data_IF_763883002885
#
_entry.id   IF_763883002885
#
_cell.length_a   1.000
_cell.length_b   1.000
_cell.length_c   1.000
_cell.angle_alpha   90.00
_cell.angle_beta   90.00
_cell.angle_gamma   90.00
#
_symmetry.space_group_name_H-M   'P 1'
#
loop_
_entity.id
_entity.type
_entity.pdbx_description
1 polymer ?
#
# COMPACT_ATOMS: atom_id res chain seq x y z
N UNK A 1 28.57 23.48 -6.47
CA UNK A 1 27.22 23.08 -7.30
C UNK A 1 28.25 22.91 -8.56
N UNK A 2 27.90 21.48 -9.38
CA UNK A 2 28.42 21.65 -10.84
C UNK A 2 28.08 22.57 -11.82
N UNK A 3 28.67 23.35 -12.52
CA UNK A 3 28.40 24.33 -13.18
C UNK A 3 28.03 23.46 -14.97
N UNK A 4 27.12 23.65 -15.46
CA UNK A 4 27.25 23.32 -16.89
C UNK A 4 27.77 23.39 -18.09
N UNK A 5 28.57 22.49 -18.25
CA UNK A 5 30.00 22.53 -19.50
C UNK A 5 29.31 23.72 -20.52
N UNK A 6 30.56 24.87 -21.00
CA UNK A 6 30.12 25.36 -21.70
C UNK A 6 29.57 25.12 -23.43
N UNK A 7 30.23 23.89 -23.70
CA UNK A 7 30.22 22.98 -24.63
C UNK A 7 28.17 22.69 -24.31
N UNK A 8 27.88 22.08 -23.57
CA UNK A 8 26.05 21.57 -23.64
C UNK A 8 25.52 23.15 -23.42
N UNK A 9 26.05 24.03 -23.19
CA UNK A 9 24.55 25.99 -23.09
C UNK A 9 25.23 25.87 -24.65
N UNK A 10 26.19 25.55 -25.31
CA UNK A 10 26.23 26.28 -27.21
C UNK A 10 25.42 25.81 -27.46
N UNK A 11 25.84 23.97 -27.30
CA UNK A 11 25.06 23.03 -28.08
C UNK A 11 23.35 22.94 -27.87
N UNK A 12 22.70 23.25 -26.58
CA UNK A 12 21.38 24.20 -26.72
C UNK A 12 21.05 25.16 -26.72
N UNK A 13 21.93 25.90 -27.05
CA UNK A 13 21.34 27.52 -27.97
C UNK A 13 21.38 26.90 -29.55
N UNK A 14 22.58 26.16 -30.02
CA UNK A 14 22.50 25.60 -31.70
C UNK A 14 20.97 25.09 -31.89
N UNK A 15 21.11 23.90 -31.00
CA UNK A 15 19.45 23.27 -30.87
C UNK A 15 18.14 23.93 -31.21
N UNK A 16 18.08 24.65 -29.77
CA UNK A 16 16.40 25.90 -29.72
C UNK A 16 16.86 27.02 -30.96
N UNK A 17 17.95 27.30 -31.39
CA UNK A 17 17.80 27.99 -32.53
C UNK A 17 17.37 27.69 -34.04
N UNK A 18 17.48 25.73 -33.93
CA UNK A 18 17.47 25.32 -35.44
C UNK A 18 15.93 24.34 -35.04
N UNK A 19 15.52 23.67 -34.00
CA UNK A 19 14.35 23.24 -34.02
C UNK A 19 12.83 23.62 -34.12
N UNK A 20 13.04 25.52 -34.57
CA UNK A 20 11.42 26.17 -34.95
C UNK A 20 12.62 27.07 -36.13
N UNK A 21 11.85 27.23 -37.09
CA UNK A 21 12.04 28.51 -38.10
C UNK A 21 11.44 29.49 -37.20
N UNK A 22 10.43 29.92 -36.99
CA UNK A 22 9.43 30.98 -36.44
C UNK A 22 10.15 31.03 -35.22
N UNK A 23 10.54 32.62 -34.87
CA UNK A 23 10.78 32.95 -33.22
C UNK A 23 9.37 32.87 -32.35
N UNK A 24 8.58 33.18 -32.78
CA UNK A 24 7.06 32.54 -32.38
C UNK A 24 6.89 31.21 -31.79
N UNK A 25 7.49 30.09 -32.79
CA UNK A 25 7.41 28.90 -32.61
C UNK A 25 8.32 28.57 -31.26
N UNK A 26 9.69 29.17 -30.79
CA UNK A 26 10.62 28.66 -30.10
C UNK A 26 9.99 29.59 -28.93
N UNK A 27 9.67 30.85 -28.56
CA UNK A 27 9.20 31.19 -27.67
C UNK A 27 7.87 30.47 -27.14
N UNK A 28 6.52 29.83 -27.78
CA UNK A 28 6.09 29.04 -27.23
C UNK A 28 6.74 27.84 -26.67
N UNK A 29 7.51 26.83 -27.36
CA UNK A 29 8.27 25.88 -27.15
C UNK A 29 9.12 26.40 -25.79
N UNK A 30 9.97 27.52 -25.39
CA UNK A 30 10.16 27.39 -24.16
C UNK A 30 9.52 27.91 -23.07
N UNK A 31 8.13 28.30 -23.44
CA UNK A 31 7.05 29.14 -22.49
C UNK A 31 6.54 27.74 -21.54
N UNK A 32 5.90 26.72 -22.98
CA UNK A 32 5.56 25.25 -21.73
C UNK A 32 6.62 24.10 -21.47
N UNK A 33 7.88 24.81 -21.78
CA UNK A 33 8.91 23.62 -21.32
C UNK A 33 9.84 24.30 -20.09
N UNK A 34 9.55 25.45 -19.38
CA UNK A 34 9.86 26.12 -18.08
C UNK A 34 9.09 26.63 -17.18
N UNK A 35 9.14 26.37 -15.95
CA UNK A 35 8.71 26.71 -15.30
C UNK A 35 8.45 28.68 -14.70
N UNK A 36 9.29 29.28 -14.53
CA UNK A 36 10.02 30.49 -15.10
C UNK A 36 9.11 31.15 -15.75
N UNK A 37 7.96 31.00 -15.94
CA UNK A 37 7.84 31.95 -17.44
C UNK A 37 7.73 33.79 -17.23
N UNK A 38 7.69 34.17 -16.24
CA UNK A 38 8.12 35.48 -16.50
C UNK A 38 9.59 36.13 -16.90
N UNK A 39 10.64 34.85 -17.20
CA UNK A 39 12.11 35.13 -18.29
C UNK A 39 11.67 35.15 -19.13
N UNK A 40 11.16 34.66 -20.09
CA UNK A 40 10.64 33.69 -21.57
C UNK A 40 9.89 35.77 -21.76
N UNK A 41 8.97 35.94 -20.66
CA UNK A 41 7.94 37.38 -21.16
C UNK A 41 8.86 38.25 -20.91
N UNK A 42 9.97 38.48 -20.31
CA UNK A 42 11.07 39.81 -20.32
C UNK A 42 12.00 39.74 -21.31
N UNK A 43 11.64 38.95 -22.50
CA UNK A 43 12.78 38.85 -23.73
C UNK A 43 12.07 39.44 -24.85
N UNK A 44 12.89 40.34 -25.74
CA UNK A 44 12.11 41.07 -26.59
C UNK A 44 12.03 40.00 -27.74
N UNK A 45 11.29 39.06 -28.46
CA UNK A 45 11.25 38.26 -29.13
C UNK A 45 10.69 38.75 -30.23
N UNK A 46 10.04 40.15 -30.64
CA UNK A 46 9.53 40.79 -31.82
C UNK A 46 10.84 41.59 -32.52
N UNK A 47 11.66 42.20 -32.07
CA UNK A 47 12.19 42.78 -32.24
C UNK A 47 14.18 42.31 -32.52
N UNK A 48 14.11 41.28 -31.55
CA UNK A 48 15.47 40.87 -31.93
C UNK A 48 15.62 39.35 -32.63
N UNK A 49 16.69 39.21 -33.01
CA UNK A 49 16.99 37.87 -34.02
C UNK A 49 16.61 37.02 -33.08
N UNK A 50 16.14 35.59 -33.76
CA UNK A 50 15.92 34.37 -33.45
C UNK A 50 17.13 34.17 -31.93
N UNK A 51 18.32 33.70 -32.84
CA UNK A 51 19.51 33.68 -32.44
C UNK A 51 20.22 34.47 -30.79
N UNK A 52 19.91 35.67 -30.94
CA UNK A 52 20.02 36.73 -29.76
C UNK A 52 18.93 36.48 -28.97
N UNK A 53 17.66 36.47 -29.24
CA UNK A 53 16.89 35.87 -28.38
C UNK A 53 16.88 34.81 -27.52
N UNK A 54 17.61 33.37 -27.81
CA UNK A 54 18.03 32.24 -27.51
C UNK A 54 19.15 32.61 -26.36
N UNK A 55 19.85 33.64 -26.89
CA UNK A 55 21.14 33.57 -26.41
C UNK A 55 20.94 34.46 -25.04
N UNK A 56 20.58 36.08 -24.92
CA UNK A 56 19.50 36.20 -23.61
C UNK A 56 18.77 35.43 -22.86
N UNK A 57 18.17 34.30 -23.21
CA UNK A 57 17.17 33.77 -22.52
C UNK A 57 18.60 32.88 -21.94
N UNK A 58 19.41 31.80 -22.66
CA UNK A 58 20.59 31.04 -21.55
C UNK A 58 21.62 31.60 -21.07
N UNK A 59 21.78 32.84 -20.86
CA UNK A 59 23.11 33.84 -20.53
C UNK A 59 22.15 34.05 -19.71
N UNK A 60 21.28 34.39 -19.26
CA UNK A 60 20.35 35.08 -17.91
C UNK A 60 20.01 33.92 -17.21
N UNK A 61 19.64 32.12 -17.29
CA UNK A 61 19.80 31.22 -16.92
C UNK A 61 21.05 30.84 -16.42
N UNK A 62 21.98 31.14 -17.39
CA UNK A 62 23.49 30.77 -16.54
C UNK A 62 23.58 31.44 -15.39
N UNK A 63 23.80 32.73 -15.63
CA UNK A 63 23.83 34.26 -14.82
C UNK A 63 23.56 34.11 -13.11
N UNK A 64 22.17 32.92 -13.46
CA UNK A 64 21.27 32.87 -12.05
C UNK A 64 21.19 31.51 -12.14
N UNK A 65 22.39 30.67 -12.55
CA UNK A 65 22.42 29.12 -12.31
C UNK A 65 21.72 28.54 -10.79
N UNK A 66 21.54 29.16 -10.03
CA UNK A 66 21.17 28.41 -8.70
C UNK A 66 19.23 28.65 -8.61
N UNK A 67 18.87 29.69 -9.41
CA UNK A 67 17.34 29.61 -9.39
C UNK A 67 16.81 28.90 -10.82
N UNK A 68 17.61 28.78 -12.01
CA UNK A 68 17.45 28.34 -12.86
C UNK A 68 17.37 27.21 -13.74
N UNK A 69 18.75 26.33 -12.67
CA UNK A 69 19.04 24.97 -12.79
C UNK A 69 17.93 24.27 -13.41
N UNK A 70 16.84 24.08 -12.70
CA UNK A 70 16.14 23.16 -13.08
C UNK A 70 15.25 23.22 -14.60
N UNK A 71 14.97 24.47 -14.86
CA UNK A 71 14.72 25.43 -16.18
C UNK A 71 15.55 24.75 -17.48
N UNK A 72 17.06 24.68 -16.84
CA UNK A 72 18.23 24.81 -18.29
C UNK A 72 17.69 22.72 -18.16
N UNK A 73 17.48 22.27 -16.86
CA UNK A 73 17.78 20.64 -17.38
C UNK A 73 16.38 20.34 -18.16
N UNK A 74 15.67 20.83 -17.81
CA UNK A 74 14.02 21.01 -18.77
C UNK A 74 14.13 21.06 -20.19
N UNK A 75 14.51 22.33 -20.42
CA UNK A 75 14.96 22.69 -21.81
C UNK A 75 16.08 21.39 -22.59
N UNK A 76 17.11 21.09 -21.56
CA UNK A 76 18.11 20.11 -22.29
C UNK A 76 17.09 18.83 -22.50
N UNK A 77 15.85 18.54 -21.55
CA UNK A 77 15.54 16.96 -21.55
C UNK A 77 14.31 17.18 -23.09
N UNK A 78 13.45 18.03 -22.68
CA UNK A 78 12.59 18.49 -24.12
C UNK A 78 13.24 18.74 -25.63
N UNK A 79 14.82 19.02 -25.46
CA UNK A 79 15.33 19.11 -27.09
C UNK A 79 15.71 17.57 -27.22
N UNK A 80 16.90 17.08 -26.31
CA UNK A 80 17.34 15.84 -26.34
C UNK A 80 16.14 14.87 -27.01
N UNK A 81 14.87 14.82 -26.59
CA UNK A 81 13.65 13.72 -26.87
C UNK A 81 12.86 14.66 -28.32
N UNK A 82 13.58 15.94 -28.64
CA UNK A 82 12.75 16.03 -30.09
C UNK A 82 13.22 15.20 -31.01
N UNK A 83 12.46 14.64 -32.01
CA UNK A 83 12.35 14.15 -32.94
C UNK A 83 11.77 13.56 -34.11
N UNK A 84 10.70 14.25 -33.91
CA UNK A 84 9.46 14.85 -34.89
C UNK A 84 10.25 16.59 -35.58
N UNK A 85 10.53 16.82 -36.90
CA UNK A 85 10.91 17.74 -37.65
C UNK A 85 10.15 17.60 -38.84
N UNK A 86 8.50 17.63 -39.09
CA UNK A 86 8.15 17.37 -40.50
C UNK A 86 7.32 18.74 -40.05
N UNK A 87 7.02 19.80 -39.53
CA UNK A 87 7.16 21.11 -39.04
C UNK A 87 7.43 21.86 -39.82
N UNK A 88 8.82 21.55 -40.35
CA UNK A 88 9.83 22.35 -41.29
C UNK A 88 9.38 22.06 -42.80
N UNK A 89 9.34 20.93 -43.00
CA UNK A 89 8.81 20.72 -44.37
C UNK A 89 7.92 21.64 -45.46
N UNK A 90 7.06 22.89 -44.84
CA UNK A 90 6.47 23.55 -44.86
C UNK A 90 7.12 25.04 -45.71
N UNK A 91 8.16 24.96 -45.37
CA UNK A 91 9.32 26.26 -45.60
C UNK A 91 10.05 25.57 -47.43
N UNK A 92 10.57 27.04 -47.54
CA UNK A 92 11.26 26.83 -48.75
C UNK A 92 13.34 26.63 -48.30
N UNK A 93 14.09 25.42 -48.66
CA UNK A 93 15.16 24.81 -48.04
C UNK A 93 14.83 24.08 -47.40
N UNK A 94 13.61 23.06 -47.05
CA UNK A 94 13.40 22.22 -46.12
C UNK A 94 14.35 21.03 -45.57
N UNK A 95 14.80 20.59 -46.85
CA UNK A 95 15.90 19.40 -46.48
C UNK A 95 17.12 20.36 -45.49
N UNK A 96 17.65 21.53 -46.04
CA UNK A 96 18.70 22.00 -45.09
C UNK A 96 18.35 22.38 -43.92
N UNK A 97 16.98 22.99 -43.69
CA UNK A 97 16.65 23.05 -42.11
C UNK A 97 16.13 21.98 -41.48
N UNK A 98 16.09 21.25 -42.12
CA UNK A 98 15.86 19.69 -41.61
C UNK A 98 17.04 19.00 -40.90
N UNK A 99 17.84 19.09 -41.76
CA UNK A 99 19.30 18.81 -41.68
C UNK A 99 20.06 19.80 -40.62
N UNK A 100 20.33 20.53 -40.60
CA UNK A 100 20.52 21.53 -39.47
C UNK A 100 19.79 21.39 -38.28
N UNK A 101 18.61 21.34 -38.23
CA UNK A 101 18.20 20.75 -36.65
C UNK A 101 18.58 19.45 -36.41
N UNK A 102 18.29 18.27 -37.30
CA UNK A 102 18.98 17.21 -36.57
C UNK A 102 20.45 17.14 -36.16
N UNK A 103 21.13 17.75 -37.30
CA UNK A 103 22.46 18.03 -36.72
C UNK A 103 22.91 19.10 -35.24
N UNK A 104 22.08 19.91 -35.14
CA UNK A 104 22.06 20.69 -33.39
C UNK A 104 21.62 19.55 -32.38
N UNK A 105 20.38 18.73 -32.63
CA UNK A 105 20.20 18.08 -31.19
C UNK A 105 21.22 16.93 -31.11
N UNK A 106 21.37 16.16 -32.56
CA UNK A 106 22.03 14.88 -32.13
C UNK A 106 24.03 15.48 -31.99
N UNK A 107 24.31 16.66 -31.94
CA UNK A 107 25.83 17.36 -31.11
C UNK A 107 24.86 17.74 -29.67
N UNK A 108 24.37 17.98 -29.44
CA UNK A 108 23.31 18.32 -28.38
C UNK A 108 23.40 16.32 -27.13
N UNK A 109 22.70 15.44 -28.20
CA UNK A 109 22.74 14.21 -27.54
C UNK A 109 23.88 14.25 -26.87
N UNK A 110 25.30 13.33 -27.78
CA UNK A 110 26.23 13.52 -27.51
C UNK A 110 26.93 14.22 -26.42
N UNK A 111 27.07 15.20 -26.19
CA UNK A 111 27.51 16.58 -25.33
C UNK A 111 26.71 16.37 -24.03
N UNK A 112 25.45 15.70 -24.02
CA UNK A 112 24.57 15.90 -22.58
C UNK A 112 24.19 14.38 -22.21
N UNK A 113 24.92 13.53 -23.07
CA UNK A 113 24.81 12.00 -22.92
C UNK A 113 24.67 11.77 -21.05
N UNK A 114 26.23 12.10 -20.55
CA UNK A 114 26.69 11.97 -18.97
C UNK A 114 26.01 12.56 -18.35
N UNK A 115 24.89 13.78 -18.63
CA UNK A 115 24.08 14.25 -17.54
C UNK A 115 22.71 13.85 -17.10
N UNK A 116 22.07 13.02 -17.96
CA UNK A 116 21.04 12.58 -17.96
C UNK A 116 21.31 11.23 -16.73
N UNK A 117 22.22 10.27 -17.47
CA UNK A 117 22.60 9.00 -16.76
C UNK A 117 22.15 9.20 -15.33
N UNK A 118 22.90 10.42 -15.23
CA UNK A 118 23.36 10.61 -13.68
C UNK A 118 21.85 10.85 -12.92
N UNK A 119 21.38 11.90 -13.47
CA UNK A 119 19.91 12.36 -13.67
C UNK A 119 18.67 11.06 -12.73
N UNK A 120 18.74 10.34 -14.09
CA UNK A 120 18.06 9.14 -13.95
C UNK A 120 18.39 8.10 -12.55
N UNK A 121 19.71 8.01 -12.50
CA UNK A 121 20.41 7.01 -11.60
C UNK A 121 19.78 7.81 -9.76
N UNK A 122 20.04 9.06 -9.89
CA UNK A 122 19.71 9.69 -8.82
C UNK A 122 18.17 9.73 -8.61
N UNK A 123 16.84 9.84 -9.15
CA UNK A 123 15.74 9.44 -9.68
C UNK A 123 15.52 8.35 -9.00
N UNK A 124 16.33 6.96 -9.44
CA UNK A 124 15.75 6.10 -9.16
C UNK A 124 16.08 5.12 -7.61
N UNK A 125 17.36 5.87 -7.59
CA UNK A 125 18.14 5.61 -5.89
C UNK A 125 17.11 6.50 -5.03
N UNK A 126 16.78 7.61 -5.35
CA UNK A 126 15.83 8.34 -4.10
C UNK A 126 14.27 7.42 -4.51
N UNK A 127 13.76 7.10 -5.33
CA UNK A 127 12.46 6.06 -5.62
C UNK A 127 12.91 4.52 -4.81
N UNK A 128 13.93 4.06 -5.17
CA UNK A 128 14.18 2.76 -4.21
C UNK A 128 14.20 3.20 -3.04
N UNK A 129 15.40 4.31 -2.54
CA UNK A 129 15.09 4.77 -1.19
C UNK A 129 13.71 4.88 -0.63
N UNK A 130 12.53 5.88 -0.34
CA UNK A 130 11.67 6.14 -0.39
C UNK A 130 10.69 4.44 -0.43
N UNK A 131 10.73 3.08 -1.05
CA UNK A 131 10.18 2.21 -1.14
C UNK A 131 10.23 1.33 -0.12
N UNK A 132 12.04 1.47 0.16
CA UNK A 132 12.35 0.66 1.30
C UNK A 132 12.26 1.38 2.66
N UNK A 133 12.01 2.78 2.76
CA UNK A 133 11.47 3.63 3.99
C UNK A 133 10.17 3.15 4.01
N UNK A 134 9.24 2.84 3.17
CA UNK A 134 7.40 2.74 2.99
C UNK A 134 7.37 1.38 3.79
N UNK A 135 8.03 0.26 3.57
CA UNK A 135 8.26 -0.68 3.93
C UNK A 135 8.46 -1.24 5.40
N UNK A 136 9.78 -0.33 5.52
CA UNK A 136 10.07 -0.80 6.99
C UNK A 136 8.80 -0.31 7.87
N UNK A 137 8.28 0.70 7.76
CA UNK A 137 7.17 1.69 8.40
C UNK A 137 6.08 0.70 8.53
N UNK A 138 5.41 0.03 7.08
CA UNK A 138 4.72 -1.03 7.52
C UNK A 138 5.14 -2.45 7.95
N UNK A 139 6.26 -2.28 7.90
CA UNK A 139 6.76 -3.94 9.16
C UNK A 139 6.55 -3.57 10.21
N UNK A 140 7.27 -2.17 10.58
CA UNK A 140 7.69 -1.57 11.70
C UNK A 140 5.78 -1.97 12.72
N UNK A 141 5.08 -1.06 12.07
CA UNK A 141 3.64 -1.02 12.35
C UNK A 141 2.78 -2.36 12.50
N UNK A 142 3.03 -3.28 11.55
CA UNK A 142 2.55 -4.60 11.87
C UNK A 142 3.26 -5.18 13.13
N UNK A 143 4.60 -5.21 13.18
CA UNK A 143 5.12 -5.83 14.42
C UNK A 143 4.73 -5.33 15.87
N UNK A 144 3.83 -3.91 15.74
CA UNK A 144 3.90 -3.48 16.86
C UNK A 144 2.10 -3.40 17.14
N UNK A 145 1.26 -3.69 16.13
CA UNK A 145 -0.16 -4.08 16.16
C UNK A 145 0.16 -5.52 17.04
N UNK A 146 1.16 -6.19 16.58
CA UNK A 146 0.84 -7.94 16.76
C UNK A 146 1.79 -8.16 18.14
N UNK A 147 2.44 -7.31 18.98
CA UNK A 147 2.87 -7.21 20.07
C UNK A 147 2.12 -6.22 20.93
N UNK A 148 1.03 -5.36 20.40
CA UNK A 148 0.43 -5.08 21.36
C UNK A 148 -1.06 -5.82 21.99
N UNK A 149 -1.44 -6.71 20.77
CA UNK A 149 -2.12 -7.89 21.33
C UNK A 149 -1.54 -9.01 21.80
N UNK A 150 -0.49 -9.31 21.98
CA UNK A 150 -0.04 -10.01 22.90
C UNK A 150 0.59 -9.55 24.17
N UNK A 151 0.76 -8.37 24.29
CA UNK A 151 0.36 -7.27 25.88
C UNK A 151 -0.47 -7.26 26.33
N UNK A 152 -1.88 -7.30 25.40
CA UNK A 152 -3.41 -7.35 26.31
C UNK A 152 -3.75 -8.63 26.86
N UNK A 153 -3.28 -9.79 25.81
CA UNK A 153 -3.17 -10.94 25.96
C UNK A 153 -2.63 -11.19 27.74
N UNK A 154 -1.30 -11.02 27.63
CA UNK A 154 -0.58 -11.49 28.87
C UNK A 154 -1.24 -10.62 30.41
N UNK A 155 -2.10 -9.38 30.14
CA UNK A 155 -2.88 -8.24 31.12
C UNK A 155 -3.98 -9.11 31.46
N UNK A 156 -4.81 -9.78 30.55
CA UNK A 156 -6.15 -10.59 30.46
C UNK A 156 -5.49 -11.80 31.61
N UNK A 157 -4.55 -12.37 30.92
CA UNK A 157 -4.17 -14.01 32.07
C UNK A 157 -3.77 -13.68 33.46
N UNK A 158 -3.35 -12.32 33.58
CA UNK A 158 -2.89 -11.56 34.99
C UNK A 158 -3.82 -11.12 35.84
N UNK A 159 -5.17 -11.50 35.21
CA UNK A 159 -6.08 -11.26 35.64
C UNK A 159 -6.39 -11.75 37.42
N UNK A 160 -7.46 -11.66 38.02
CA UNK A 160 -7.56 -12.67 39.45
C UNK A 160 -8.71 -12.72 39.13
N UNK A 161 -9.60 -12.12 39.07
CA UNK A 161 -11.11 -12.15 39.28
C UNK A 161 -11.58 -12.39 38.03
N UNK A 162 -12.45 -13.92 37.92
CA UNK A 162 -12.93 -14.40 36.76
C UNK A 162 -14.25 -13.98 35.99
N UNK A 163 -14.77 -13.34 36.66
CA UNK A 163 -15.86 -12.25 35.87
C UNK A 163 -15.14 -11.20 34.67
N UNK A 164 -14.07 -10.14 35.49
CA UNK A 164 -13.29 -9.46 34.74
C UNK A 164 -12.91 -10.06 33.83
N UNK A 165 -12.00 -11.26 34.24
CA UNK A 165 -11.10 -11.93 33.11
C UNK A 165 -12.10 -12.39 31.91
N UNK A 166 -13.17 -12.60 32.28
CA UNK A 166 -14.08 -13.19 30.85
C UNK A 166 -14.83 -12.37 29.95
N UNK A 167 -14.98 -10.57 30.60
CA UNK A 167 -15.13 -9.56 29.85
C UNK A 167 -13.61 -8.83 29.48
N UNK A 168 -13.00 -9.21 29.67
CA UNK A 168 -11.18 -8.38 29.39
C UNK A 168 -11.17 -9.78 27.82
N UNK A 169 -11.57 -10.70 28.18
CA UNK A 169 -11.33 -11.67 27.25
C UNK A 169 -11.98 -11.65 25.88
N UNK A 170 -13.03 -10.98 26.28
CA UNK A 170 -14.13 -10.55 24.89
C UNK A 170 -13.58 -9.91 24.69
N UNK A 171 -12.95 -8.53 24.73
CA UNK A 171 -12.31 -7.42 24.64
C UNK A 171 -10.93 -7.72 23.77
N UNK A 172 -9.95 -8.62 24.14
CA UNK A 172 -9.04 -9.19 23.23
C UNK A 172 -9.37 -9.71 22.05
N UNK A 173 -10.47 -11.00 22.14
CA UNK A 173 -10.71 -11.55 20.99
C UNK A 173 -11.24 -10.40 19.87
N UNK A 174 -12.24 -9.65 20.42
CA UNK A 174 -12.45 -8.76 19.50
C UNK A 174 -11.13 -7.52 18.78
N UNK A 175 -10.34 -7.49 19.65
CA UNK A 175 -9.12 -7.06 18.93
C UNK A 175 -8.16 -7.84 18.77
N UNK A 176 -8.10 -9.16 18.23
CA UNK A 176 -7.49 -10.50 18.15
C UNK A 176 -8.36 -10.60 16.61
N UNK A 177 -9.37 -10.48 16.37
CA UNK A 177 -10.50 -10.43 15.52
C UNK A 177 -10.32 -9.56 14.37
N UNK A 178 -10.17 -8.14 15.11
CA UNK A 178 -10.23 -6.84 14.26
C UNK A 178 -8.35 -6.80 13.40
N UNK A 179 -7.24 -7.56 14.31
CA UNK A 179 -6.16 -7.43 13.61
C UNK A 179 -6.26 -8.40 12.47
N UNK A 180 -7.16 -9.53 12.31
CA UNK A 180 -6.94 -10.58 11.39
C UNK A 180 -7.93 -9.87 10.12
N UNK A 181 -8.80 -8.61 9.99
CA UNK A 181 -9.76 -7.92 9.18
C UNK A 181 -11.42 -8.60 9.13
N UNK A 182 -11.48 -9.72 10.20
CA UNK A 182 -12.78 -9.70 10.62
C UNK A 182 -13.80 -9.51 10.52
N UNK A 183 -14.06 -8.04 10.44
CA UNK A 183 -14.99 -7.40 10.52
C UNK A 183 -15.95 -7.75 11.81
N UNK A 184 -15.61 -7.71 13.44
CA UNK A 184 -15.39 -8.33 14.31
C UNK A 184 -16.82 -6.87 14.83
N UNK A 185 -18.36 -7.50 15.50
CA UNK A 185 -18.90 -6.85 16.25
C UNK A 185 -18.77 -7.23 17.92
N UNK A 186 -18.24 -6.15 18.53
CA UNK A 186 -18.48 -6.37 20.07
C UNK A 186 -19.66 -6.83 20.47
N UNK A 187 -19.81 -7.55 21.92
CA UNK A 187 -20.79 -7.97 22.59
C UNK A 187 -22.41 -7.57 22.26
N UNK A 188 -23.23 -8.02 21.83
CA UNK A 188 -24.53 -7.45 21.47
C UNK A 188 -25.69 -8.21 22.53
N UNK A 189 -27.26 -7.64 22.61
CA UNK A 189 -28.55 -8.37 22.94
C UNK A 189 -29.31 -8.51 22.36
N UNK A 190 -30.12 -9.65 21.85
CA UNK A 190 -31.20 -9.67 21.00
C UNK A 190 -32.33 -10.72 21.72
N UNK A 191 -33.60 -9.81 21.99
CA UNK A 191 -34.33 -10.56 22.56
C UNK A 191 -34.39 -10.73 24.53
N UNK A 192 -33.26 -10.60 24.71
CA UNK A 192 -32.72 -10.82 26.18
C UNK A 192 -31.58 -12.05 25.88
N UNK A 193 -31.53 -12.62 24.47
CA UNK A 193 -29.82 -13.17 24.40
C UNK A 193 -28.61 -12.42 24.18
N UNK A 194 -27.41 -12.65 25.41
CA UNK A 194 -26.78 -11.73 24.89
C UNK A 194 -25.61 -13.02 24.09
N UNK A 195 -24.61 -12.35 23.23
CA UNK A 195 -23.96 -13.01 22.50
C UNK A 195 -22.71 -12.03 22.36
N UNK A 196 -20.94 -12.93 22.81
CA UNK A 196 -20.11 -11.99 23.00
C UNK A 196 -19.59 -11.86 22.39
N UNK A 197 -19.75 -11.64 20.72
CA UNK A 197 -19.16 -11.47 19.88
C UNK A 197 -20.03 -11.84 18.40
N UNK A 198 -19.30 -11.00 17.43
CA UNK A 198 -19.69 -11.65 16.14
C UNK A 198 -18.75 -11.41 14.88
N UNK A 199 -18.50 -12.00 13.89
CA UNK A 199 -17.28 -11.45 12.71
C UNK A 199 -17.76 -12.62 11.76
N UNK A 200 -16.99 -11.62 10.50
CA UNK A 200 -17.46 -12.38 9.44
C UNK A 200 -15.90 -12.88 8.71
N UNK A 201 -16.14 -14.01 8.28
CA UNK A 201 -15.12 -15.01 7.83
C UNK A 201 -15.17 -15.21 6.13
N UNK A 202 -14.70 -14.89 5.42
CA UNK A 202 -15.19 -15.72 4.21
C UNK A 202 -16.42 -15.89 3.71
N UNK A 203 -17.03 -14.57 3.46
CA UNK A 203 -18.59 -14.28 3.17
C UNK A 203 -19.87 -15.39 4.33
N UNK A 204 -19.07 -16.11 5.56
CA UNK A 204 -19.76 -16.74 6.23
C UNK A 204 -19.59 -15.65 7.78
N UNK A 205 -21.19 -15.44 8.41
CA UNK A 205 -20.88 -14.61 9.39
C UNK A 205 -20.82 -15.36 10.85
N UNK A 206 -20.11 -15.71 11.50
CA UNK A 206 -19.87 -16.09 12.95
C UNK A 206 -20.30 -15.68 14.11
N UNK A 207 -21.52 -16.07 15.19
CA UNK A 207 -21.70 -15.94 16.30
C UNK A 207 -20.52 -16.32 17.08
N UNK A 208 -19.98 -15.85 18.41
CA UNK A 208 -18.68 -16.16 19.16
C UNK A 208 -19.75 -16.03 20.84
N UNK A 209 -18.94 -17.28 21.80
CA UNK A 209 -19.12 -17.71 22.83
C UNK A 209 -17.80 -17.97 23.08
N UNK A 210 -17.50 -16.77 24.28
CA UNK A 210 -16.12 -17.33 25.11
C UNK A 210 -16.29 -17.52 26.54
N UNK A 211 -15.38 -18.11 26.55
CA UNK A 211 -15.14 -18.92 28.36
C UNK A 211 -13.48 -18.91 28.80
N UNK A 212 -13.49 -18.35 29.56
CA UNK A 212 -12.36 -18.29 30.44
C UNK A 212 -12.41 -18.48 31.77
N UNK A 213 -12.73 -20.18 31.81
CA UNK A 213 -12.61 -20.73 33.19
C UNK A 213 -12.04 -21.91 33.58
N UNK A 214 -11.53 -22.29 34.60
CA UNK A 214 -10.89 -23.66 35.24
C UNK A 214 -11.73 -24.78 34.67
N UNK A 215 -12.93 -24.27 35.00
CA UNK A 215 -13.82 -26.07 34.81
C UNK A 215 -14.15 -26.16 32.97
N UNK A 216 -13.86 -26.92 32.51
CA UNK A 216 -14.44 -27.40 31.55
C UNK A 216 -15.35 -27.26 31.13
N UNK A 217 -15.63 -26.76 29.76
CA UNK A 217 -17.26 -26.52 28.91
C UNK A 217 -17.86 -28.18 28.95
N UNK A 218 -19.32 -27.81 29.39
CA UNK A 218 -19.86 -29.11 29.02
C UNK A 218 -20.49 -29.07 28.24
N UNK A 219 -21.38 -30.46 27.55
CA UNK A 219 -22.73 -30.40 26.70
C UNK A 219 -23.65 -29.53 26.59
N UNK A 220 -24.20 -29.21 28.03
CA UNK A 220 -24.86 -28.16 28.27
C UNK A 220 -24.71 -27.16 27.41
N UNK A 221 -23.29 -26.47 28.03
CA UNK A 221 -23.09 -25.40 27.53
C UNK A 221 -23.02 -25.09 25.66
N UNK A 222 -22.82 -26.35 25.04
CA UNK A 222 -22.59 -26.59 23.78
C UNK A 222 -24.15 -26.41 23.07
N UNK A 223 -25.18 -26.79 23.87
CA UNK A 223 -26.75 -27.26 23.71
C UNK A 223 -27.45 -25.84 23.40
N UNK A 224 -27.02 -25.04 24.92
CA UNK A 224 -27.58 -23.69 24.97
C UNK A 224 -26.94 -22.54 24.04
N UNK A 225 -25.29 -23.02 23.31
CA UNK A 225 -25.19 -22.06 22.18
C UNK A 225 -25.44 -22.44 20.79
N UNK A 226 -25.94 -23.88 20.93
CA UNK A 226 -26.59 -24.55 19.56
C UNK A 226 -27.70 -23.45 19.55
N UNK A 227 -28.35 -23.75 20.44
CA UNK A 227 -30.09 -23.00 20.24
C UNK A 227 -29.67 -21.58 20.22
N UNK A 228 -28.88 -20.53 20.21
CA UNK A 228 -28.60 -19.17 20.01
C UNK A 228 -28.47 -19.52 18.11
N UNK A 229 -27.40 -20.33 17.79
CA UNK A 229 -26.81 -20.63 16.31
C UNK A 229 -28.12 -21.08 15.41
N UNK A 230 -29.18 -21.87 15.50
CA UNK A 230 -30.46 -21.86 15.45
C UNK A 230 -31.24 -20.86 15.04
N UNK A 231 -31.52 -20.00 16.08
CA UNK A 231 -32.27 -18.71 15.81
C UNK A 231 -31.73 -17.75 14.65
N UNK A 232 -30.26 -18.00 14.24
CA UNK A 232 -30.06 -17.11 13.12
C UNK A 232 -30.15 -17.59 11.87
N UNK A 233 -29.75 -16.86 10.90
CA UNK A 233 -29.92 -16.76 9.02
C UNK A 233 -29.24 -18.26 9.08
N UNK A 234 -29.71 -19.30 8.36
CA UNK A 234 -29.31 -20.67 8.28
C UNK A 234 -27.41 -20.81 7.71
N UNK A 235 -27.02 -19.89 6.71
CA UNK A 235 -26.05 -20.19 6.57
C UNK A 235 -25.01 -19.72 7.92
N UNK A 236 -25.41 -19.01 8.93
CA UNK A 236 -24.88 -18.67 10.39
C UNK A 236 -24.11 -19.73 10.73
N UNK A 237 -22.73 -19.36 11.43
CA UNK A 237 -22.05 -20.36 12.07
C UNK A 237 -21.96 -19.99 13.18
N UNK A 238 -21.50 -20.93 14.36
CA UNK A 238 -20.73 -20.69 15.56
C UNK A 238 -19.31 -20.58 15.95
N UNK A 239 -18.55 -19.68 16.93
CA UNK A 239 -17.73 -20.38 16.84
C UNK A 239 -17.66 -20.04 19.09
N UNK A 240 -17.27 -21.28 19.14
CA UNK A 240 -17.24 -21.33 20.53
C UNK A 240 -15.97 -21.57 21.09
N UNK A 241 -15.34 -20.89 21.93
CA UNK A 241 -14.07 -20.51 22.49
C UNK A 241 -13.85 -20.76 23.47
N UNK A 242 -13.02 -21.89 24.40
CA UNK A 242 -12.72 -22.19 25.65
C UNK A 242 -11.58 -22.14 26.20
N UNK A 243 -11.19 -21.35 26.77
CA UNK A 243 -9.13 -21.33 27.07
C UNK A 243 -9.09 -22.86 27.65
N UNK A 244 -9.76 -23.01 28.61
CA UNK A 244 -9.36 -24.73 29.05
C UNK A 244 -9.48 -25.44 28.85
N UNK A 245 -10.73 -25.52 27.91
CA UNK A 245 -10.92 -26.57 26.70
C UNK A 245 -12.29 -27.51 27.32
N UNK A 246 -12.64 -28.26 26.58
CA UNK A 246 -14.24 -28.75 26.77
C UNK A 246 -14.28 -30.03 27.40
N UNK A 247 -15.35 -30.71 28.10
CA UNK A 247 -15.24 -31.77 28.65
C UNK A 247 -15.26 -33.18 27.51
N UNK A 248 -15.24 -34.48 27.77
CA UNK A 248 -14.97 -35.45 26.74
C UNK A 248 -16.23 -35.66 26.58
N UNK A 249 -17.07 -35.39 26.57
CA UNK A 249 -18.72 -35.66 26.61
C UNK A 249 -19.13 -34.59 25.53
N UNK A 250 -18.42 -33.73 25.52
CA UNK A 250 -18.67 -32.50 24.12
C UNK A 250 -18.29 -33.00 22.73
N UNK A 251 -17.80 -34.00 22.98
CA UNK A 251 -17.45 -34.54 21.55
C UNK A 251 -18.90 -35.51 20.83
N UNK A 252 -19.36 -36.10 22.17
CA UNK A 252 -20.62 -37.23 21.99
C UNK A 252 -21.98 -36.83 21.67
N UNK A 253 -21.99 -35.38 21.99
CA UNK A 253 -22.97 -34.79 21.02
C UNK A 253 -23.62 -34.57 20.13
N UNK A 254 -25.17 -34.45 19.78
CA UNK A 254 -25.27 -34.56 18.58
C UNK A 254 -26.68 -33.32 18.96
N UNK A 255 -26.80 -32.41 18.17
CA UNK A 255 -27.72 -31.73 18.15
C UNK A 255 -27.90 -30.99 16.48
N UNK A 256 -29.01 -30.05 16.06
CA UNK A 256 -28.82 -30.02 14.26
C UNK A 256 -28.02 -28.23 14.39
N UNK A 257 -28.32 -27.59 15.63
CA UNK A 257 -27.12 -26.23 15.20
C UNK A 257 -25.86 -26.55 16.11
N UNK A 258 -25.87 -28.02 16.76
CA UNK A 258 -24.12 -28.18 16.33
C UNK A 258 -23.24 -28.14 15.24
N UNK A 259 -23.75 -28.60 14.40
CA UNK A 259 -23.38 -29.32 12.86
C UNK A 259 -22.06 -27.95 12.13
N UNK A 260 -23.33 -26.77 12.71
CA UNK A 260 -22.59 -25.06 12.22
C UNK A 260 -22.10 -24.68 13.29
N UNK A 261 -21.15 -25.06 14.15
CA UNK A 261 -20.24 -24.32 14.95
C UNK A 261 -18.99 -25.33 15.16
N UNK A 262 -17.91 -24.31 15.68
CA UNK A 262 -16.65 -24.81 15.41
C UNK A 262 -16.06 -24.20 16.88
N UNK A 263 -15.28 -25.64 17.50
CA UNK A 263 -14.70 -25.28 18.71
C UNK A 263 -13.44 -25.16 18.70
N UNK A 264 -12.96 -24.01 19.66
CA UNK A 264 -11.04 -23.61 19.74
C UNK A 264 -11.07 -23.58 21.40
N UNK A 265 -9.88 -23.89 21.55
CA UNK A 265 -9.28 -23.68 22.77
C UNK A 265 -8.60 -23.18 23.06
N UNK A 266 -7.49 -23.16 24.38
CA UNK A 266 -6.37 -22.21 24.91
C UNK A 266 -5.36 -22.45 23.94
N UNK A 267 -4.77 -23.63 23.42
CA UNK A 267 -3.78 -23.87 22.28
C UNK A 267 -3.82 -23.34 21.20
N UNK A 268 -5.35 -23.55 21.15
CA UNK A 268 -5.32 -22.47 19.34
C UNK A 268 -4.91 -20.71 19.71
N UNK A 269 -5.41 -20.14 20.62
CA UNK A 269 -5.14 -18.79 20.73
C UNK A 269 -3.53 -19.16 21.05
N UNK A 270 -3.20 -19.56 21.80
CA UNK A 270 -1.59 -19.61 22.19
C UNK A 270 -0.94 -20.12 20.45
N UNK A 271 -0.97 -20.60 19.99
CA UNK A 271 -0.34 -20.88 18.73
C UNK A 271 -0.53 -19.69 17.57
N UNK A 272 -1.94 -18.98 17.36
CA UNK A 272 -2.13 -17.78 16.74
C UNK A 272 -1.10 -16.67 17.22
N UNK A 273 -1.04 -16.67 18.88
CA UNK A 273 -0.01 -15.52 19.25
C UNK A 273 1.26 -16.09 18.93
N UNK A 274 1.53 -17.34 19.16
CA UNK A 274 3.18 -17.38 19.26
C UNK A 274 2.95 -17.62 17.21
N UNK A 275 2.90 -17.08 16.45
CA UNK A 275 3.31 -16.93 15.33
C UNK A 275 2.96 -18.27 14.31
N UNK A 276 2.46 -19.07 15.43
CA UNK A 276 2.30 -21.23 14.79
C UNK A 276 1.82 -20.80 13.51
N UNK A 277 0.86 -19.96 13.47
CA UNK A 277 -0.40 -20.53 12.16
C UNK A 277 -1.26 -18.63 12.49
N UNK A 278 -1.64 -18.41 11.36
CA UNK A 278 -2.34 -16.78 10.96
C UNK A 278 -4.15 -17.21 11.94
N UNK A 279 -4.86 -16.86 12.25
CA UNK A 279 -5.99 -16.72 12.83
C UNK A 279 -6.85 -17.31 11.76
N UNK A 280 -6.88 -16.61 10.16
CA UNK A 280 -7.74 -17.19 9.26
C UNK A 280 -7.08 -18.73 8.83
N UNK A 281 -5.86 -18.89 8.64
CA UNK A 281 -5.90 -19.90 8.01
C UNK A 281 -6.11 -20.76 9.36
N UNK A 282 -6.24 -20.71 10.17
CA UNK A 282 -6.50 -21.61 11.18
C UNK A 282 -8.14 -22.13 11.44
N UNK A 283 -8.44 -21.46 11.08
CA UNK A 283 -10.14 -20.88 11.21
C UNK A 283 -10.77 -21.95 9.86
N UNK A 284 -9.70 -21.66 8.50
CA UNK A 284 -10.07 -22.50 7.26
C UNK A 284 -9.56 -23.57 7.77
N UNK A 285 -8.64 -24.21 8.17
CA UNK A 285 -8.22 -25.40 8.64
C UNK A 285 -9.66 -26.29 9.68
N UNK A 286 -10.01 -25.43 10.18
CA UNK A 286 -10.97 -25.88 11.07
C UNK A 286 -12.40 -26.01 10.62
N UNK A 287 -12.71 -25.02 10.05
CA UNK A 287 -14.14 -25.30 9.42
C UNK A 287 -14.01 -26.40 8.04
N UNK A 288 -12.70 -26.21 7.36
CA UNK A 288 -12.51 -27.73 6.80
C UNK A 288 -12.95 -29.19 6.94
N UNK A 289 -12.18 -29.69 7.99
CA UNK A 289 -12.25 -30.51 8.89
C UNK A 289 -14.13 -31.19 9.32
N UNK A 290 -14.48 -29.87 9.28
CA UNK A 290 -15.75 -29.62 10.23
C UNK A 290 -16.33 -30.54 9.42
N UNK A 291 -16.70 -29.80 7.81
CA UNK A 291 -17.07 -29.95 6.52
C UNK A 291 -16.95 -31.44 5.94
N UNK A 292 -15.42 -31.88 6.29
CA UNK A 292 -15.46 -33.48 5.64
C UNK A 292 -15.91 -33.94 7.15
N UNK A 293 -15.61 -34.12 7.66
CA UNK A 293 -15.61 -35.39 9.15
C UNK A 293 -16.93 -35.05 9.99
N UNK A 294 -17.79 -34.25 9.82
CA UNK A 294 -18.48 -33.81 10.84
C UNK A 294 -18.40 -33.29 12.04
N UNK A 295 -17.03 -33.31 12.71
CA UNK A 295 -16.36 -33.06 13.91
C UNK A 295 -15.76 -31.66 13.64
N UNK A 296 -16.56 -30.95 15.20
CA UNK A 296 -16.97 -29.42 15.17
C UNK A 296 -15.58 -29.17 16.00
N UNK A 297 -14.16 -29.99 16.23
CA UNK A 297 -12.98 -29.40 16.98
C UNK A 297 -11.98 -30.50 16.50
N UNK A 298 -10.78 -29.59 15.91
CA UNK A 298 -9.76 -29.91 15.60
C UNK A 298 -8.71 -29.37 16.82
N UNK A 299 -7.93 -30.08 17.23
CA UNK A 299 -6.91 -29.80 18.06
C UNK A 299 -5.80 -28.99 17.16
N UNK A 300 -5.11 -27.48 17.26
CA UNK A 300 -4.12 -27.42 16.66
C UNK A 300 -3.47 -28.17 16.94
N UNK A 301 -2.74 -28.82 17.20
CA UNK A 301 -1.43 -30.23 17.26
C UNK A 301 -1.43 -31.10 16.24
N UNK A 302 -2.94 -31.18 15.94
CA UNK A 302 -3.13 -31.97 14.48
C UNK A 302 -2.97 -31.51 13.28
N UNK A 303 -2.87 -30.35 13.05
CA UNK A 303 -2.45 -29.23 11.96
C UNK A 303 -1.09 -29.12 12.19
N UNK A 304 -0.19 -29.78 12.91
CA UNK A 304 1.08 -29.45 12.86
C UNK A 304 1.58 -30.90 12.88
#
# INVERSE_FOLDING_TARGET
MKRFSPESILALKEALTHIYWRRKDIRQFVYHTIENKMLVTTIDWENSTKEESVSILLNRMVDKQDVFKDDILRLFDAVLHFKDFSHLKKWDDSETKIRNAKRAVEALREVASGYFQLKEEKERALARRKAYESMQKEREAARAKLSNIKASFSRVAALKDPQERGYAFESFLNDLFEYYDLDPRRSFRICGEQIDGAFTFDNTDYIVEAKWQQKLVSAGDLYKFSGKISGKLKITMGLFISFYGFSPDCFQVDAPGLKSMILMDGNDIMAVLDERIDLTELMYRKRRYAAETGKIFLSVREIF
#
